data_IF_953219681224
#
_entry.id   IF_953219681224
#
_cell.length_a   1.000
_cell.length_b   1.000
_cell.length_c   1.000
_cell.angle_alpha   90.00
_cell.angle_beta   90.00
_cell.angle_gamma   90.00
#
_symmetry.space_group_name_H-M   'P 1'
#
loop_
_entity.id
_entity.type
_entity.pdbx_description
1 polymer ?
#
# COMPACT_ATOMS: atom_id res chain seq x y z
N UNK A 1 -2.80 -37.75 -4.55
CA UNK A 1 -3.57 -37.50 -3.31
C UNK A 1 -5.05 -38.45 -3.78
N UNK A 2 -5.86 -38.04 -5.09
CA UNK A 2 -7.40 -38.65 -5.53
C UNK A 2 -7.62 -40.08 -5.07
N UNK A 3 -6.49 -41.15 -5.90
CA UNK A 3 -6.65 -42.51 -5.48
C UNK A 3 -6.37 -42.74 -3.97
N UNK A 4 -5.54 -42.15 -3.35
CA UNK A 4 -5.74 -42.69 -1.65
C UNK A 4 -6.89 -42.25 -0.71
N UNK A 5 -7.09 -41.13 -0.95
CA UNK A 5 -8.42 -41.23 -0.37
C UNK A 5 -9.73 -41.45 -0.95
N UNK A 6 -9.73 -41.56 -1.93
CA UNK A 6 -11.22 -42.41 -2.91
C UNK A 6 -10.94 -44.07 -2.16
N UNK A 7 -9.76 -44.61 -2.00
CA UNK A 7 -9.76 -45.81 -1.07
C UNK A 7 -9.92 -45.62 -0.24
N UNK A 8 -9.86 -44.86 0.93
CA UNK A 8 -9.74 -44.53 2.26
C UNK A 8 -11.64 -44.89 2.12
N UNK A 9 -12.64 -43.95 1.31
CA UNK A 9 -13.59 -43.66 1.51
C UNK A 9 -14.52 -44.99 1.31
N UNK A 10 -14.07 -45.64 0.02
CA UNK A 10 -14.83 -47.01 -0.62
C UNK A 10 -14.24 -47.91 0.50
N UNK A 11 -13.15 -48.41 1.65
CA UNK A 11 -12.71 -49.59 2.07
C UNK A 11 -13.80 -49.56 3.21
N UNK A 12 -14.50 -48.58 4.65
CA UNK A 12 -15.33 -48.77 4.82
C UNK A 12 -16.83 -49.16 4.20
N UNK A 13 -17.10 -48.91 2.85
CA UNK A 13 -18.51 -49.22 2.13
C UNK A 13 -18.07 -51.30 1.71
N UNK A 14 -16.97 -51.44 1.60
CA UNK A 14 -16.51 -53.01 0.85
C UNK A 14 -17.10 -53.95 2.00
N UNK A 15 -16.35 -53.24 3.75
CA UNK A 15 -16.53 -54.00 4.92
C UNK A 15 -18.12 -54.11 5.60
N UNK A 16 -18.87 -52.86 5.01
CA UNK A 16 -20.34 -52.50 5.35
C UNK A 16 -21.35 -54.11 4.65
N UNK A 17 -20.74 -54.11 3.55
CA UNK A 17 -21.14 -55.37 2.23
C UNK A 17 -21.09 -56.35 2.97
N UNK A 18 -19.64 -56.89 3.22
CA UNK A 18 -18.71 -58.47 3.45
C UNK A 18 -18.03 -58.02 5.22
N UNK A 19 -18.84 -57.71 6.05
CA UNK A 19 -17.46 -57.66 7.57
C UNK A 19 -17.31 -59.28 7.52
N UNK A 20 -15.36 -59.49 7.19
CA UNK A 20 -14.35 -60.09 7.52
C UNK A 20 -13.27 -59.78 7.96
N UNK A 21 -12.60 -60.37 8.12
CA UNK A 21 -11.20 -59.90 8.93
C UNK A 21 -10.33 -59.11 7.82
N UNK A 22 -10.60 -59.81 6.91
CA UNK A 22 -9.96 -59.29 5.71
C UNK A 22 -10.33 -58.05 4.99
N UNK A 23 -11.79 -57.66 4.97
CA UNK A 23 -12.35 -56.26 4.42
C UNK A 23 -11.83 -55.36 5.77
N UNK A 24 -11.81 -56.03 7.15
CA UNK A 24 -11.76 -54.68 8.56
C UNK A 24 -10.09 -54.47 8.11
N UNK A 25 -9.17 -55.26 7.95
CA UNK A 25 -7.15 -54.98 7.66
C UNK A 25 -7.26 -54.28 6.29
N UNK A 26 -8.19 -54.80 5.19
CA UNK A 26 -8.25 -53.45 4.13
C UNK A 26 -8.54 -52.14 4.62
N UNK A 27 -9.38 -51.86 5.30
CA UNK A 27 -9.79 -50.32 6.50
C UNK A 27 -8.49 -50.00 6.98
N UNK A 28 -7.90 -51.00 7.45
CA UNK A 28 -6.63 -50.24 7.87
C UNK A 28 -5.17 -49.35 7.45
N UNK A 29 -5.57 -50.55 6.08
CA UNK A 29 -3.98 -50.73 5.33
C UNK A 29 -4.14 -49.58 4.26
N UNK A 30 -5.60 -49.51 3.99
CA UNK A 30 -6.46 -47.69 3.28
C UNK A 30 -6.23 -46.69 3.90
N UNK A 31 -6.19 -46.84 5.20
CA UNK A 31 -6.26 -45.32 6.03
C UNK A 31 -4.78 -45.22 6.26
N UNK A 32 -3.13 -46.29 6.33
CA UNK A 32 -2.26 -45.85 6.38
C UNK A 32 -1.82 -45.54 5.16
N UNK A 33 -2.42 -46.08 4.01
CA UNK A 33 -2.27 -45.68 2.49
C UNK A 33 -2.42 -44.40 2.79
N UNK A 34 -3.40 -43.79 2.93
CA UNK A 34 -3.62 -42.56 2.49
C UNK A 34 -3.44 -41.18 3.79
N UNK A 35 -2.80 -41.80 5.10
CA UNK A 35 -1.86 -41.25 5.57
C UNK A 35 -0.56 -40.97 5.01
N UNK A 36 0.22 -42.05 4.55
CA UNK A 36 1.48 -41.68 4.16
C UNK A 36 1.04 -40.61 2.52
N UNK A 37 0.62 -41.28 1.73
CA UNK A 37 0.25 -40.11 0.95
C UNK A 37 0.33 -38.55 1.26
N UNK A 38 -0.39 -38.08 2.37
CA UNK A 38 -0.61 -36.94 3.12
C UNK A 38 0.57 -36.57 3.25
N UNK A 39 1.38 -37.56 4.18
CA UNK A 39 2.77 -36.41 4.70
C UNK A 39 3.34 -36.67 3.44
N UNK A 40 3.68 -37.41 2.48
CA UNK A 40 4.31 -37.39 1.14
C UNK A 40 4.08 -35.91 0.33
N UNK A 41 2.41 -36.02 0.51
CA UNK A 41 2.40 -34.98 -0.69
C UNK A 41 2.84 -32.97 0.50
N UNK A 42 2.46 -33.34 1.98
CA UNK A 42 2.39 -32.39 2.63
C UNK A 42 4.24 -31.55 2.49
N UNK A 43 4.91 -32.85 2.34
CA UNK A 43 6.64 -32.69 2.64
C UNK A 43 6.76 -32.11 1.05
N UNK A 44 6.16 -32.42 0.15
CA UNK A 44 6.56 -31.67 -1.52
C UNK A 44 6.35 -30.35 -1.48
N UNK A 45 5.02 -30.06 -0.73
CA UNK A 45 4.71 -29.04 -0.68
C UNK A 45 5.27 -28.18 0.24
N UNK A 46 5.86 -28.57 0.80
CA UNK A 46 6.79 -27.62 1.88
C UNK A 46 8.14 -27.44 1.15
N UNK A 47 8.42 -28.50 0.50
CA UNK A 47 9.71 -28.20 -0.37
C UNK A 47 9.76 -27.18 -1.28
N UNK A 48 8.49 -27.69 -2.16
CA UNK A 48 8.39 -26.87 -2.95
C UNK A 48 8.27 -25.54 -2.79
N UNK A 49 7.35 -25.30 -1.59
CA UNK A 49 7.40 -23.97 -0.96
C UNK A 49 8.65 -23.13 -0.62
N UNK A 50 9.60 -23.87 0.15
CA UNK A 50 11.01 -23.31 0.71
C UNK A 50 11.60 -23.39 -0.86
N UNK A 51 11.10 -23.84 -1.87
CA UNK A 51 12.28 -23.77 -3.06
C UNK A 51 11.97 -22.65 -3.87
N UNK A 52 11.21 -22.04 -3.67
CA UNK A 52 10.19 -20.45 -4.07
C UNK A 52 11.08 -19.71 -3.66
N UNK A 53 11.06 -19.72 -2.23
CA UNK A 53 11.16 -18.34 -1.25
C UNK A 53 12.62 -18.08 -1.54
N UNK A 54 13.40 -19.40 -1.62
CA UNK A 54 14.99 -19.52 -2.03
C UNK A 54 15.43 -18.61 -3.46
N UNK A 55 14.15 -19.00 -4.45
CA UNK A 55 14.18 -18.68 -5.66
C UNK A 55 14.30 -17.13 -5.84
N UNK A 56 13.26 -16.71 -5.24
CA UNK A 56 12.82 -15.26 -4.82
C UNK A 56 13.87 -14.24 -3.96
N UNK A 57 14.74 -14.88 -2.93
CA UNK A 57 15.69 -14.68 -2.34
C UNK A 57 16.52 -14.29 -3.22
N UNK A 58 16.91 -15.30 -4.25
CA UNK A 58 18.55 -15.35 -4.77
C UNK A 58 18.22 -13.81 -6.06
N UNK A 59 17.17 -14.24 -6.70
CA UNK A 59 16.32 -13.15 -7.78
C UNK A 59 16.50 -11.63 -7.41
N UNK A 60 16.57 -11.09 -6.18
CA UNK A 60 16.34 -10.27 -5.25
C UNK A 60 14.71 -9.92 -5.27
N UNK A 61 13.79 -10.23 -5.84
CA UNK A 61 12.69 -10.72 -5.74
C UNK A 61 11.73 -10.44 -4.00
N UNK A 62 12.40 -9.57 -3.28
CA UNK A 62 11.70 -9.20 -2.10
C UNK A 62 10.12 -9.40 -2.28
N UNK A 63 9.26 -9.09 -2.93
CA UNK A 63 7.91 -9.51 -2.72
C UNK A 63 7.37 -10.96 -3.09
N UNK A 64 7.93 -11.61 -3.78
CA UNK A 64 8.17 -13.04 -3.79
C UNK A 64 8.24 -13.33 -2.71
N UNK A 65 9.70 -13.53 -2.38
CA UNK A 65 10.04 -13.80 -0.60
C UNK A 65 9.50 -13.85 0.13
N UNK A 66 8.12 -12.60 0.26
CA UNK A 66 7.59 -12.16 1.70
C UNK A 66 6.52 -12.85 1.53
N UNK A 67 5.84 -12.96 0.32
CA UNK A 67 4.82 -14.06 -0.12
C UNK A 67 4.87 -14.97 0.29
N UNK A 68 6.21 -15.70 0.28
CA UNK A 68 6.23 -17.19 0.06
C UNK A 68 6.30 -17.27 1.87
N UNK A 69 7.06 -16.99 2.55
CA UNK A 69 6.86 -16.61 3.99
C UNK A 69 6.28 -16.64 4.70
N UNK A 70 4.95 -15.68 3.89
CA UNK A 70 3.48 -15.43 4.67
C UNK A 70 2.85 -16.79 4.32
N UNK A 71 2.89 -17.35 3.36
CA UNK A 71 2.57 -18.27 2.97
C UNK A 71 2.69 -19.36 4.19
N UNK A 72 4.07 -19.73 4.60
CA UNK A 72 4.67 -20.71 5.68
C UNK A 72 4.08 -20.06 6.77
N UNK A 73 4.51 -18.67 7.62
CA UNK A 73 3.89 -18.66 8.50
C UNK A 73 1.80 -18.85 8.90
N UNK A 74 1.68 -18.31 7.87
CA UNK A 74 -0.07 -18.68 8.08
C UNK A 74 -0.55 -17.33 8.34
N UNK A 75 -2.35 -16.93 7.95
CA UNK A 75 -2.50 -15.68 8.15
C UNK A 75 -2.63 -14.89 9.81
N UNK A 76 -1.77 -14.02 9.89
CA UNK A 76 -1.22 -13.17 10.87
C UNK A 76 -2.16 -12.20 11.44
N UNK A 77 -2.73 -13.31 12.63
CA UNK A 77 -3.25 -12.06 13.26
C UNK A 77 -3.11 -10.74 13.73
N UNK A 78 -3.46 -10.20 12.98
CA UNK A 78 -4.08 -8.44 13.67
C UNK A 78 -4.38 -8.11 14.48
N UNK A 79 -3.84 -8.03 15.79
CA UNK A 79 -4.38 -7.87 17.14
C UNK A 79 -4.58 -6.60 16.91
N UNK A 80 -5.50 -5.49 16.94
CA UNK A 80 -6.03 -4.63 16.70
C UNK A 80 -5.59 -3.83 18.35
N UNK A 81 -4.57 -3.07 18.42
CA UNK A 81 -3.62 -2.30 19.53
C UNK A 81 -4.94 -1.65 20.15
N UNK A 82 -4.62 -1.83 21.62
CA UNK A 82 -5.78 -1.30 23.04
C UNK A 82 -5.10 0.65 22.51
N UNK A 83 -5.53 1.56 22.32
CA UNK A 83 -4.77 2.67 21.98
C UNK A 83 -5.75 3.38 23.59
N UNK A 84 -4.69 3.90 24.34
CA UNK A 84 -4.82 4.79 25.72
C UNK A 84 -5.05 6.24 25.40
N UNK A 85 -6.09 6.58 26.03
CA UNK A 85 -6.47 7.85 25.58
C UNK A 85 -6.25 8.40 27.16
N UNK A 86 -5.68 9.64 27.57
CA UNK A 86 -5.33 10.19 28.52
C UNK A 86 -6.55 9.82 30.03
N UNK A 87 -7.22 9.51 29.83
CA UNK A 87 -8.54 9.18 30.36
C UNK A 87 -9.23 7.77 30.45
N UNK A 88 -9.23 7.36 29.36
CA UNK A 88 -9.91 5.92 29.06
C UNK A 88 -9.31 5.23 28.53
N UNK A 89 -9.52 3.80 28.45
CA UNK A 89 -9.05 2.73 26.92
C UNK A 89 -9.83 2.72 26.07
N UNK A 90 -9.69 3.05 24.67
CA UNK A 90 -10.59 3.06 23.77
C UNK A 90 -10.34 1.53 22.98
N UNK A 91 -11.26 0.46 23.12
CA UNK A 91 -11.51 -0.97 22.63
C UNK A 91 -12.48 -1.17 21.21
N UNK A 92 -13.18 0.39 21.20
CA UNK A 92 -14.03 0.38 20.13
C UNK A 92 -13.11 0.64 18.94
N UNK A 93 -12.87 0.18 17.38
CA UNK A 93 -12.97 0.62 16.22
C UNK A 93 -13.21 2.39 15.78
N UNK A 94 -14.59 2.45 15.80
CA UNK A 94 -15.19 4.08 15.35
C UNK A 94 -14.41 4.45 16.34
N UNK A 95 -14.45 4.34 18.03
CA UNK A 95 -13.66 5.75 18.71
C UNK A 95 -12.32 5.62 18.56
N UNK A 96 -12.17 4.76 17.93
CA UNK A 96 -10.37 4.79 17.66
C UNK A 96 -10.70 5.81 16.42
N UNK A 97 -10.68 5.83 15.10
CA UNK A 97 -10.58 6.53 14.43
C UNK A 97 -11.28 8.26 14.57
N UNK A 98 -12.64 8.67 15.47
CA UNK A 98 -12.76 10.07 15.95
C UNK A 98 -11.30 10.32 16.89
N UNK A 99 -11.12 9.01 17.66
CA UNK A 99 -9.75 10.21 18.28
C UNK A 99 -8.03 10.48 17.05
N UNK A 100 -7.96 9.41 15.71
CA UNK A 100 -7.43 9.69 15.22
C UNK A 100 -7.70 10.92 14.40
N UNK A 101 -8.38 11.53 13.92
CA UNK A 101 -9.81 12.46 13.15
C UNK A 101 -9.35 13.74 14.17
N UNK A 102 -9.42 13.61 15.46
CA UNK A 102 -8.95 14.59 16.48
C UNK A 102 -7.39 14.94 16.64
N UNK A 103 -6.36 13.90 16.68
CA UNK A 103 -5.27 14.14 17.02
C UNK A 103 -4.34 14.06 15.74
N UNK A 104 -4.85 14.27 14.69
CA UNK A 104 -3.97 14.41 13.10
C UNK A 104 -3.75 15.87 13.19
N UNK A 105 -5.36 16.26 13.11
CA UNK A 105 -4.98 18.22 13.06
C UNK A 105 -4.35 18.75 14.00
N UNK A 106 -4.32 18.34 15.40
CA UNK A 106 -3.99 18.73 16.35
C UNK A 106 -1.84 18.80 15.78
N UNK A 107 -1.77 17.72 15.64
CA UNK A 107 -0.26 17.32 15.43
C UNK A 107 0.33 18.25 13.97
N UNK A 108 -0.53 18.26 13.06
CA UNK A 108 -0.61 19.30 11.95
C UNK A 108 -0.59 20.65 12.17
N UNK A 109 -1.32 21.15 13.02
CA UNK A 109 -1.41 22.53 13.28
C UNK A 109 -0.35 23.54 13.92
N UNK A 110 0.57 22.64 14.03
CA UNK A 110 2.04 22.90 14.79
C UNK A 110 2.47 24.28 13.59
N UNK A 111 2.05 25.76 13.47
CA UNK A 111 2.72 26.53 12.38
C UNK A 111 3.73 27.13 13.16
N UNK A 112 4.82 26.63 12.49
CA UNK A 112 6.32 27.73 12.20
C UNK A 112 5.82 28.80 12.46
N UNK A 113 5.93 30.01 13.02
CA UNK A 113 5.54 31.20 13.01
C UNK A 113 6.41 32.10 12.18
N UNK A 114 7.20 31.98 10.95
CA UNK A 114 8.38 32.51 10.63
C UNK A 114 8.15 34.32 10.57
N UNK A 115 8.76 34.79 11.46
CA UNK A 115 8.46 36.10 11.67
C UNK A 115 8.91 36.90 10.82
N UNK A 116 8.02 38.01 9.83
CA UNK A 116 8.77 38.80 9.11
C UNK A 116 9.86 39.33 9.11
N UNK A 117 10.81 39.44 10.35
CA UNK A 117 12.17 39.81 10.86
C UNK A 117 13.08 39.00 10.06
N UNK A 118 12.81 37.48 9.90
CA UNK A 118 13.37 36.21 9.50
C UNK A 118 13.59 36.39 7.71
N UNK A 119 12.50 37.13 7.54
CA UNK A 119 12.40 36.82 5.83
C UNK A 119 12.52 38.39 5.30
N UNK A 120 12.72 39.55 5.97
CA UNK A 120 13.41 40.65 5.62
C UNK A 120 15.06 40.63 4.84
N UNK A 121 15.93 39.73 5.98
CA UNK A 121 17.36 40.20 4.85
C UNK A 121 17.42 38.70 4.01
N UNK A 122 16.13 38.43 3.49
CA UNK A 122 16.24 37.68 1.95
C UNK A 122 15.98 38.13 0.95
N UNK A 123 16.94 38.16 0.21
CA UNK A 123 17.12 38.66 -1.55
C UNK A 123 15.25 38.67 -1.85
N UNK A 124 14.96 39.75 -2.53
CA UNK A 124 13.62 39.35 -3.22
C UNK A 124 13.97 38.97 -4.81
N UNK A 125 13.57 38.37 -5.21
CA UNK A 125 13.86 37.10 -5.81
C UNK A 125 13.08 37.03 -7.53
N UNK A 126 13.47 36.90 -8.50
CA UNK A 126 13.25 37.66 -9.82
C UNK A 126 11.99 36.46 -10.03
N UNK A 127 10.69 37.55 -10.39
CA UNK A 127 9.59 36.74 -11.02
C UNK A 127 9.78 35.54 -12.11
N UNK A 128 9.74 34.30 -11.60
CA UNK A 128 9.51 33.34 -12.72
C UNK A 128 8.19 32.99 -13.58
N UNK A 129 8.16 33.87 -14.54
CA UNK A 129 6.97 33.79 -15.35
C UNK A 129 6.73 32.05 -16.16
N UNK A 130 7.98 31.24 -15.92
CA UNK A 130 8.32 30.05 -16.33
C UNK A 130 7.44 29.01 -15.36
N UNK A 131 7.22 29.04 -14.59
CA UNK A 131 6.51 28.90 -13.44
C UNK A 131 4.92 28.52 -14.06
N UNK A 132 4.65 29.69 -14.40
CA UNK A 132 2.99 29.90 -14.74
C UNK A 132 2.60 29.60 -16.07
N UNK A 133 3.76 28.94 -16.78
CA UNK A 133 3.21 28.45 -18.23
C UNK A 133 2.46 26.73 -17.44
N UNK A 134 1.10 26.75 -18.44
CA UNK A 134 0.62 25.28 -18.11
C UNK A 134 1.62 24.30 -18.41
N UNK A 135 1.56 22.74 -17.93
CA UNK A 135 2.37 22.06 -18.04
C UNK A 135 2.19 21.54 -19.80
N UNK A 136 3.49 20.34 -19.78
CA UNK A 136 3.02 20.39 -21.64
C UNK A 136 2.70 19.06 -21.31
N UNK A 137 2.19 18.06 -22.44
CA UNK A 137 2.30 17.07 -22.13
C UNK A 137 3.12 15.44 -22.40
N UNK A 138 4.42 16.27 -22.60
CA UNK A 138 5.76 15.74 -22.18
C UNK A 138 6.61 15.57 -20.70
N UNK A 139 6.03 16.69 -20.47
CA UNK A 139 6.09 16.48 -18.96
C UNK A 139 4.82 15.60 -17.71
N UNK A 140 4.08 16.08 -18.02
CA UNK A 140 3.20 14.99 -17.52
C UNK A 140 3.46 13.76 -18.16
N UNK A 141 3.73 13.34 -19.49
CA UNK A 141 4.23 12.04 -19.67
C UNK A 141 5.42 11.46 -18.63
N UNK A 142 6.47 12.21 -18.63
CA UNK A 142 7.57 11.94 -17.55
C UNK A 142 7.38 11.83 -16.51
N UNK A 143 6.13 12.76 -15.52
CA UNK A 143 5.67 12.60 -14.76
C UNK A 143 5.30 11.27 -14.52
N UNK A 144 4.41 10.52 -15.15
CA UNK A 144 3.97 8.98 -14.66
C UNK A 144 4.89 7.98 -15.59
N UNK A 145 5.91 8.31 -15.90
CA UNK A 145 6.69 7.51 -15.88
C UNK A 145 7.95 7.52 -14.67
N UNK A 146 7.83 8.80 -14.28
CA UNK A 146 8.29 8.72 -12.47
C UNK A 146 7.75 8.18 -11.60
N UNK A 147 6.16 7.51 -11.58
CA UNK A 147 5.70 6.99 -10.75
C UNK A 147 6.10 5.36 -10.05
N UNK A 148 6.47 5.73 -8.95
CA UNK A 148 6.92 4.33 -8.32
C UNK A 148 5.59 3.09 -8.42
N UNK A 149 6.22 2.23 -9.46
CA UNK A 149 5.30 1.00 -8.84
C UNK A 149 5.38 0.43 -7.60
N UNK A 150 3.78 -0.51 -7.94
CA UNK A 150 4.01 -1.23 -6.21
C UNK A 150 3.97 -0.39 -5.30
N UNK A 151 3.17 0.60 -5.17
CA UNK A 151 2.49 1.38 -4.48
C UNK A 151 0.98 1.14 -4.21
N UNK A 152 0.71 1.11 -2.74
CA UNK A 152 -0.70 0.95 -2.54
C UNK A 152 -1.19 2.14 -3.22
N UNK A 153 -2.65 1.37 -3.91
CA UNK A 153 -3.67 2.44 -4.48
C UNK A 153 -3.96 3.07 -3.85
N UNK A 154 -5.16 4.33 -4.52
CA UNK A 154 -6.31 5.24 -2.94
C UNK A 154 -7.01 4.08 -3.06
N UNK A 155 -8.11 5.23 -2.42
CA UNK A 155 -9.28 4.36 -2.45
C UNK A 155 -10.00 3.92 -3.70
N UNK A 156 -9.88 4.45 -5.07
CA UNK A 156 -10.43 4.30 -6.15
C UNK A 156 -9.40 2.90 -6.46
N UNK A 157 -8.67 2.30 -6.13
CA UNK A 157 -8.46 0.99 -6.29
C UNK A 157 -7.27 0.90 -7.43
N UNK A 158 -7.19 2.33 -8.13
CA UNK A 158 -6.48 2.32 -9.30
C UNK A 158 -4.44 2.28 -9.23
N UNK A 159 -3.56 1.01 -9.56
CA UNK A 159 -2.72 1.18 -9.27
C UNK A 159 -2.29 1.77 -10.17
N UNK A 160 -0.51 2.17 -10.00
CA UNK A 160 0.11 3.28 -10.77
C UNK A 160 1.15 2.53 -11.73
N UNK A 161 0.81 1.33 -12.18
CA UNK A 161 0.79 0.22 -13.38
C UNK A 161 -0.08 0.49 -14.43
N UNK A 162 -1.57 0.37 -13.76
CA UNK A 162 -1.91 0.55 -14.56
C UNK A 162 -2.20 1.91 -15.81
N UNK A 163 -1.73 3.20 -15.48
CA UNK A 163 -1.87 4.35 -15.55
C UNK A 163 -0.23 4.41 -16.49
N UNK A 164 0.65 3.72 -16.25
CA UNK A 164 1.89 3.23 -17.22
C UNK A 164 1.56 2.96 -18.20
N UNK A 165 0.81 1.20 -18.18
CA UNK A 165 0.84 0.55 -19.54
C UNK A 165 -0.99 1.58 -20.23
N UNK A 166 -1.48 2.00 -19.92
CA UNK A 166 -2.59 3.38 -20.37
C UNK A 166 -1.87 4.32 -20.89
N UNK A 167 -0.46 4.61 -20.75
CA UNK A 167 -0.29 6.41 -20.90
C UNK A 167 -0.36 6.23 -22.68
N UNK A 168 -0.41 5.83 -23.26
CA UNK A 168 -0.31 6.59 -24.79
C UNK A 168 -1.94 6.76 -25.03
N UNK A 169 -2.91 6.38 -24.51
CA UNK A 169 -4.14 6.72 -24.52
C UNK A 169 -4.72 7.78 -23.52
N UNK A 170 -4.07 7.52 -22.59
CA UNK A 170 -4.79 8.17 -20.94
C UNK A 170 -4.11 9.50 -21.32
N UNK A 171 -2.96 10.03 -21.90
CA UNK A 171 -1.98 11.08 -21.72
C UNK A 171 -2.97 12.14 -22.00
N UNK A 172 -2.76 12.54 -23.11
CA UNK A 172 -3.67 13.52 -24.28
C UNK A 172 -5.21 13.57 -23.12
N UNK A 173 -6.24 12.50 -22.47
CA UNK A 173 -7.20 12.74 -21.72
C UNK A 173 -6.78 13.54 -20.27
N UNK A 174 -5.66 13.17 -19.65
CA UNK A 174 -5.25 13.82 -18.71
C UNK A 174 -4.99 14.95 -18.72
N UNK A 175 -4.02 15.03 -19.45
CA UNK A 175 -3.58 16.96 -20.14
C UNK A 175 -4.49 17.54 -20.17
N UNK A 176 -5.84 17.95 -20.79
CA UNK A 176 -7.29 17.93 -21.42
C UNK A 176 -7.70 18.33 -19.75
N UNK A 177 -7.23 17.45 -19.13
CA UNK A 177 -8.45 17.54 -17.69
C UNK A 177 -8.08 18.22 -16.90
N UNK A 178 -6.16 18.42 -16.84
CA UNK A 178 -5.07 18.84 -15.70
C UNK A 178 -5.22 20.99 -15.96
N UNK A 179 -4.94 20.63 -17.51
CA UNK A 179 -4.91 22.23 -18.30
C UNK A 179 -6.17 22.88 -17.28
N UNK A 180 -7.38 22.84 -17.61
CA UNK A 180 -8.03 24.11 -16.65
C UNK A 180 -7.97 24.11 -15.44
N UNK A 181 -7.13 23.02 -14.97
CA UNK A 181 -6.81 22.82 -13.50
C UNK A 181 -5.87 23.87 -12.82
N UNK A 182 -4.55 24.09 -14.10
CA UNK A 182 -3.54 25.28 -13.46
C UNK A 182 -4.12 26.37 -14.07
N UNK A 183 -4.64 26.96 -15.22
CA UNK A 183 -4.92 28.37 -15.95
C UNK A 183 -6.03 28.63 -14.75
N UNK A 184 -7.06 28.16 -14.21
CA UNK A 184 -7.84 28.59 -13.23
C UNK A 184 -7.61 28.62 -11.49
N UNK A 185 -5.85 28.01 -11.06
CA UNK A 185 -5.93 27.65 -10.42
C UNK A 185 -6.47 26.65 -9.28
N UNK A 186 -7.78 26.15 -9.64
CA UNK A 186 -8.40 25.66 -9.27
C UNK A 186 -8.39 24.26 -8.97
N UNK A 187 -7.84 23.24 -8.00
CA UNK A 187 -7.40 21.58 -7.84
C UNK A 187 -8.72 21.05 -7.75
N UNK A 188 -9.03 20.10 -8.25
CA UNK A 188 -10.90 19.47 -7.64
C UNK A 188 -10.10 18.61 -6.39
N UNK A 189 -11.14 18.87 -5.11
CA UNK A 189 -11.24 18.49 -3.65
C UNK A 189 -10.46 16.59 -4.02
N UNK A 190 -10.75 15.97 -5.12
CA UNK A 190 -9.94 14.69 -5.02
C UNK A 190 -9.11 14.56 -5.48
N UNK A 191 -8.25 15.22 -6.20
CA UNK A 191 -7.04 15.50 -6.01
C UNK A 191 -6.26 16.18 -5.10
N UNK A 192 -6.72 16.84 -4.17
CA UNK A 192 -6.26 17.38 -2.33
C UNK A 192 -6.26 16.72 -1.81
N UNK A 193 -7.24 15.71 -1.58
CA UNK A 193 -7.80 15.29 -0.66
C UNK A 193 -6.93 13.75 -0.05
N UNK A 194 -6.38 13.57 0.79
CA UNK A 194 -5.18 12.76 1.00
C UNK A 194 -5.93 11.89 2.30
N UNK A 195 -5.82 10.05 2.35
CA UNK A 195 -6.35 9.24 3.38
C UNK A 195 -5.29 9.46 4.36
N UNK A 196 -5.29 9.46 5.36
CA UNK A 196 -4.59 9.25 6.33
C UNK A 196 -4.49 8.09 7.09
N UNK A 197 -3.56 6.85 6.50
CA UNK A 197 -3.38 5.56 6.77
C UNK A 197 -2.24 5.76 8.46
N UNK A 198 -2.74 5.28 9.83
CA UNK A 198 -1.87 5.14 10.88
C UNK A 198 -0.78 3.94 10.62
N UNK A 199 0.52 4.13 11.00
CA UNK A 199 1.52 3.00 10.70
C UNK A 199 1.96 3.02 12.05
N UNK A 200 2.17 1.94 12.93
CA UNK A 200 3.01 1.66 14.28
C UNK A 200 4.53 2.20 13.43
N UNK A 201 5.15 2.77 14.64
CA UNK A 201 6.44 3.06 14.23
C UNK A 201 7.57 1.99 14.97
N UNK A 202 6.49 0.74 15.34
CA UNK A 202 7.87 -0.26 15.82
C UNK A 202 8.88 -0.13 17.07
N UNK A 203 8.70 1.03 17.77
CA UNK A 203 9.31 1.51 18.86
C UNK A 203 7.98 2.20 20.00
N UNK A 204 8.31 2.06 21.40
CA UNK A 204 7.45 2.34 22.68
C UNK A 204 6.04 1.35 22.75
N UNK A 205 5.28 1.83 23.37
CA UNK A 205 3.73 1.11 23.54
C UNK A 205 3.12 1.23 22.35
N UNK A 206 2.23 0.10 21.94
CA UNK A 206 0.96 0.33 21.14
C UNK A 206 0.20 1.20 21.33
N UNK A 207 0.03 1.60 23.03
CA UNK A 207 -1.40 1.71 22.95
C UNK A 207 -0.94 3.69 23.40
N UNK A 208 0.04 4.35 22.84
CA UNK A 208 0.58 5.59 22.91
C UNK A 208 0.34 6.14 21.40
N UNK A 209 -0.29 7.08 20.87
CA UNK A 209 -0.69 7.55 19.71
C UNK A 209 0.47 8.44 18.95
N UNK A 210 1.58 8.37 19.95
CA UNK A 210 2.85 9.23 19.24
C UNK A 210 3.97 8.64 18.71
N UNK A 211 3.41 7.07 19.43
CA UNK A 211 4.36 5.87 18.13
C UNK A 211 3.84 5.67 16.85
N UNK A 212 2.07 5.79 16.32
CA UNK A 212 1.98 5.93 15.17
C UNK A 212 2.62 7.07 14.48
N UNK A 213 2.64 7.31 12.75
CA UNK A 213 2.93 8.08 12.19
C UNK A 213 1.74 7.97 10.93
N UNK A 214 1.10 9.28 10.52
CA UNK A 214 0.38 9.07 9.53
C UNK A 214 1.28 9.10 8.19
N UNK A 215 0.27 8.12 7.33
CA UNK A 215 0.68 8.19 6.26
C UNK A 215 -0.50 8.51 5.23
N UNK A 216 -0.03 10.06 4.47
CA UNK A 216 -1.00 10.58 3.81
C UNK A 216 -0.95 9.92 1.99
N UNK A 217 -1.96 9.29 1.88
CA UNK A 217 -1.99 8.42 0.46
C UNK A 217 -2.64 9.35 -0.24
N UNK A 218 -2.44 10.06 -1.52
CA UNK A 218 -3.23 10.58 -2.30
C UNK A 218 -3.52 9.91 -3.60
N UNK A 219 -4.48 10.14 -4.51
CA UNK A 219 -4.90 9.89 -5.50
C UNK A 219 -3.79 10.15 -6.46
N UNK A 220 -3.80 8.82 -7.49
CA UNK A 220 -3.33 8.61 -8.57
C UNK A 220 -2.78 9.74 -9.65
N UNK A 221 -4.11 10.54 -10.33
CA UNK A 221 -4.09 12.40 -10.13
C UNK A 221 -3.09 13.08 -9.68
N UNK A 222 -3.96 13.45 -8.24
CA UNK A 222 -3.14 14.25 -7.36
C UNK A 222 -1.71 14.40 -7.40
N UNK A 223 -1.25 12.67 -7.31
CA UNK A 223 0.36 12.90 -7.15
C UNK A 223 1.07 13.29 -8.61
N UNK A 224 0.36 12.70 -9.64
CA UNK A 224 0.96 13.77 -10.85
C UNK A 224 0.97 14.77 -10.75
N UNK A 225 0.20 15.71 -10.83
CA UNK A 225 -0.56 17.12 -10.41
C UNK A 225 0.89 17.43 -9.85
N UNK A 226 0.67 16.93 -8.22
CA UNK A 226 1.75 17.52 -7.12
C UNK A 226 3.26 17.07 -8.53
N UNK A 227 3.84 16.13 -8.91
CA UNK A 227 4.71 15.23 -9.35
C UNK A 227 5.58 16.81 -10.37
N UNK A 228 4.25 17.15 -11.17
CA UNK A 228 4.91 17.90 -12.24
C UNK A 228 4.96 19.74 -11.56
N UNK A 229 4.08 20.08 -10.84
CA UNK A 229 4.49 20.81 -9.49
C UNK A 229 6.05 21.23 -9.25
N UNK A 230 6.21 19.90 -8.72
CA UNK A 230 7.78 20.09 -8.06
C UNK A 230 8.73 20.00 -9.38
N UNK A 231 8.53 19.38 -10.39
CA UNK A 231 9.26 19.10 -11.76
C UNK A 231 9.10 20.67 -12.08
N UNK A 232 8.64 21.65 -12.37
CA UNK A 232 8.28 22.90 -12.86
C UNK A 232 9.05 23.71 -11.52
N UNK A 233 8.91 23.41 -10.42
CA UNK A 233 9.80 24.02 -9.32
C UNK A 233 11.22 23.75 -9.53
N UNK A 234 11.90 22.67 -9.98
CA UNK A 234 12.83 22.09 -10.14
C UNK A 234 13.80 22.32 -11.00
N UNK A 235 13.13 22.66 -12.52
CA UNK A 235 13.31 22.86 -13.79
C UNK A 235 13.85 24.74 -13.70
N UNK A 236 13.44 25.45 -12.51
CA UNK A 236 13.74 26.57 -12.01
C UNK A 236 15.42 26.61 -12.29
N UNK A 237 16.37 27.39 -12.80
CA UNK A 237 17.39 27.58 -12.74
C UNK A 237 17.44 28.25 -10.85
N UNK A 238 18.85 27.83 -10.58
CA UNK A 238 19.53 28.15 -9.18
C UNK A 238 19.44 29.63 -8.58
N UNK A 239 18.32 30.08 -8.70
CA UNK A 239 18.15 31.44 -8.17
C UNK A 239 16.57 30.93 -7.08
N UNK A 240 17.03 31.74 -5.71
CA UNK A 240 16.25 30.61 -4.77
C UNK A 240 15.00 31.97 -5.19
N UNK A 241 13.72 30.82 -4.91
CA UNK A 241 12.52 31.27 -4.49
C UNK A 241 10.97 30.88 -5.44
N UNK A 242 10.04 30.52 -4.40
CA UNK A 242 8.82 29.60 -4.07
C UNK A 242 7.62 30.52 -4.54
N UNK A 243 7.10 30.26 -5.57
CA UNK A 243 5.71 31.55 -6.08
C UNK A 243 4.56 31.26 -4.40
N UNK A 244 3.58 32.06 -4.46
CA UNK A 244 3.05 32.21 -3.27
C UNK A 244 1.66 31.59 -3.35
N UNK A 245 1.28 30.98 -4.83
CA UNK A 245 -0.48 30.52 -4.65
C UNK A 245 -0.30 28.64 -4.42
N UNK A 246 1.05 27.99 -4.33
CA UNK A 246 1.37 26.92 -3.89
C UNK A 246 1.38 26.08 -2.23
N UNK A 247 1.55 27.04 -1.81
CA UNK A 247 2.04 27.20 -0.10
C UNK A 247 0.95 26.11 0.61
N UNK A 248 -0.18 25.81 0.28
CA UNK A 248 -1.26 25.36 0.92
C UNK A 248 -1.76 23.83 0.33
N UNK A 249 -0.51 23.19 -0.18
CA UNK A 249 -0.60 21.43 -0.45
C UNK A 249 0.24 20.70 0.07
N UNK A 250 0.75 21.28 1.25
CA UNK A 250 1.60 20.56 2.31
C UNK A 250 0.92 19.87 3.64
#
# INVERSE_FOLDING_TARGET
MQPASEAKRQAPLTYKQNPCISTHDAIRAARSKAQQTARHCANDNWLNLCSRIQTAAESGNARGMYTGIKTATGPTSIKTALLKSKALEITDQGKQLERWVEHYPEMYATQNMVTDAVLDPLPSLPVMEELDAPPSAVELGKAIDCLSCERAPWKDGIPSELLKSGKPALLQHLHKLLSPCWEKVHVPRDMQDANIVTLYKNKGDRSDYNNYRGISLLGIVGKIFARVSCHAYRASPPSHSVAPGWADLQ
#
